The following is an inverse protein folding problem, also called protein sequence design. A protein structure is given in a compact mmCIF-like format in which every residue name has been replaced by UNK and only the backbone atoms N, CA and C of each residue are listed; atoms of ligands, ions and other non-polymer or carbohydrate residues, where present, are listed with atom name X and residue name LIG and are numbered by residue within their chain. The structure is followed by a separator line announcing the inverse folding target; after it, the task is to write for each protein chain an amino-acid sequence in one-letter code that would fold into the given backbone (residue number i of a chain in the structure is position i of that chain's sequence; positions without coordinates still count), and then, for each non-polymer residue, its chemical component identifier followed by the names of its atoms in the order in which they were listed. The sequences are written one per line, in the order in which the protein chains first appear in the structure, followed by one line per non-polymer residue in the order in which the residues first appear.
data_IF_408762928182
#
_entry.id   IF_408762928182
#
_cell.length_a   1.000
_cell.length_b   1.000
_cell.length_c   1.000
_cell.angle_alpha   90.00
_cell.angle_beta   90.00
_cell.angle_gamma   90.00
#
_symmetry.space_group_name_H-M   'P 1'
#
loop_
_entity.id
_entity.type
_entity.pdbx_description
1 polymer ?
#
# COMPACT_ATOMS: atom_id res chain seq x y z
N UNK A 1 6.91 -24.46 -1.45
CA UNK A 1 7.57 -23.83 -2.36
C UNK A 1 6.29 -22.98 -3.03
N UNK A 2 5.58 -23.60 -3.51
CA UNK A 2 4.06 -23.44 -4.40
C UNK A 2 3.57 -21.80 -3.83
N UNK A 3 3.21 -21.86 -2.00
CA UNK A 3 2.37 -21.19 -1.46
C UNK A 3 3.34 -20.11 -1.61
N UNK A 4 4.55 -20.27 -1.54
CA UNK A 4 5.74 -18.68 -1.35
C UNK A 4 5.55 -18.64 -2.73
N UNK A 5 5.58 -18.82 -3.98
CA UNK A 5 5.78 -19.15 -5.32
C UNK A 5 4.26 -17.90 -5.50
N UNK A 6 3.27 -18.58 -4.98
CA UNK A 6 2.13 -17.33 -5.51
C UNK A 6 2.04 -16.09 -4.49
N UNK A 7 2.65 -16.07 -2.98
CA UNK A 7 2.98 -14.92 -2.36
C UNK A 7 3.68 -13.67 -2.74
N UNK A 8 5.26 -14.38 -3.46
CA UNK A 8 5.58 -13.50 -4.60
C UNK A 8 4.92 -12.75 -5.55
N UNK A 9 4.43 -13.80 -6.91
CA UNK A 9 3.33 -13.42 -7.85
C UNK A 9 2.72 -12.22 -7.16
N UNK A 10 1.89 -12.45 -5.99
CA UNK A 10 1.01 -11.33 -5.60
C UNK A 10 1.54 -9.97 -5.16
N UNK A 11 3.03 -10.03 -4.32
CA UNK A 11 3.52 -8.94 -3.78
C UNK A 11 4.45 -8.43 -4.74
N UNK A 12 5.00 -8.90 -5.63
CA UNK A 12 5.87 -8.17 -6.70
C UNK A 12 4.89 -7.53 -7.71
N UNK A 13 3.73 -7.99 -7.75
CA UNK A 13 3.03 -7.43 -8.60
C UNK A 13 1.89 -6.21 -8.21
N UNK A 14 1.36 -6.27 -7.13
CA UNK A 14 0.95 -4.82 -6.31
C UNK A 14 2.07 -4.20 -5.76
N UNK A 15 3.34 -4.17 -5.74
CA UNK A 15 4.48 -3.64 -5.14
C UNK A 15 4.94 -2.71 -6.37
N UNK A 16 4.83 -3.15 -7.85
CA UNK A 16 5.29 -2.67 -8.91
C UNK A 16 4.25 -2.00 -9.49
N UNK A 17 2.47 -2.14 -8.86
CA UNK A 17 1.57 -1.51 -9.47
C UNK A 17 1.47 0.10 -8.61
N UNK A 18 2.05 -0.61 -7.24
CA UNK A 18 1.88 0.83 -6.33
C UNK A 18 3.27 1.93 -6.41
N UNK A 19 4.24 1.72 -7.58
CA UNK A 19 5.79 1.93 -7.88
C UNK A 19 4.77 2.89 -9.18
N UNK A 20 4.39 2.37 -10.08
CA UNK A 20 3.97 2.74 -11.43
C UNK A 20 3.02 3.99 -11.63
N UNK A 21 1.99 3.77 -10.56
CA UNK A 21 0.85 4.92 -10.76
C UNK A 21 1.13 5.82 -10.59
N UNK A 22 0.33 6.68 -11.55
CA UNK A 22 0.87 8.38 -11.13
C UNK A 22 -0.38 8.99 -10.73
N UNK A 23 -0.15 10.54 -10.61
CA UNK A 23 -1.33 11.03 -9.99
C UNK A 23 -2.40 11.41 -10.81
N UNK A 24 -2.68 11.36 -11.43
CA UNK A 24 -3.81 11.60 -12.53
C UNK A 24 -4.70 9.88 -11.88
N UNK A 25 -4.03 8.80 -12.23
CA UNK A 25 -5.06 7.59 -11.42
C UNK A 25 -5.26 7.68 -10.08
N UNK A 26 -4.71 8.22 -9.52
CA UNK A 26 -4.24 8.20 -7.80
C UNK A 26 -5.73 9.59 -7.22
N UNK A 27 -5.30 10.11 -8.21
CA UNK A 27 -6.33 11.15 -8.03
C UNK A 27 -7.98 10.46 -8.19
N UNK A 28 -8.32 9.96 -9.51
CA UNK A 28 -9.52 9.21 -9.48
C UNK A 28 -9.69 8.31 -8.25
N UNK A 29 -9.40 7.54 -7.94
CA UNK A 29 -9.46 6.13 -7.24
C UNK A 29 -9.68 7.19 -5.66
N UNK A 30 -9.05 8.24 -5.47
CA UNK A 30 -9.53 9.08 -3.93
C UNK A 30 -10.52 9.51 -4.41
N UNK A 31 -11.11 10.18 -5.37
CA UNK A 31 -12.18 10.55 -5.79
C UNK A 31 -13.42 9.66 -5.41
N UNK A 32 -13.06 8.27 -6.21
CA UNK A 32 -14.37 7.49 -6.04
C UNK A 32 -14.40 6.74 -4.62
N UNK A 33 -13.06 6.89 -3.95
CA UNK A 33 -13.32 6.38 -2.30
C UNK A 33 -13.68 7.37 -1.46
N UNK A 34 -13.31 8.64 -2.08
CA UNK A 34 -13.92 9.83 -0.71
C UNK A 34 -15.75 10.09 -1.33
N UNK A 35 -16.20 9.48 -2.61
CA UNK A 35 -17.48 9.60 -2.68
C UNK A 35 -18.34 8.18 -2.11
N UNK A 36 -17.90 7.11 -1.78
CA UNK A 36 -18.28 6.15 -1.38
C UNK A 36 -17.98 6.09 0.70
N UNK A 37 -17.20 6.43 0.88
CA UNK A 37 -16.86 6.24 2.28
C UNK A 37 -17.02 8.04 3.48
N UNK A 38 -18.07 7.67 3.86
CA UNK A 38 -18.57 8.92 4.60
C UNK A 38 -17.61 8.75 5.89
N UNK A 39 -17.57 7.55 6.72
CA UNK A 39 -16.51 7.79 8.64
C UNK A 39 -14.98 7.92 7.76
N UNK A 40 -14.67 7.96 6.66
CA UNK A 40 -13.07 7.97 6.63
C UNK A 40 -13.08 9.51 5.69
N UNK A 41 -13.76 10.02 5.24
CA UNK A 41 -14.07 11.88 5.15
C UNK A 41 -13.73 12.22 6.78
N UNK A 42 -14.75 12.23 7.24
CA UNK A 42 -14.97 12.91 8.85
C UNK A 42 -13.55 12.76 9.33
N UNK A 43 -13.01 11.07 9.61
CA UNK A 43 -11.87 11.47 10.00
C UNK A 43 -10.64 11.55 9.16
N UNK A 44 -10.20 12.03 8.02
CA UNK A 44 -9.19 12.89 7.46
C UNK A 44 -9.87 14.48 7.34
N UNK A 45 -11.17 14.73 7.29
CA UNK A 45 -11.17 16.31 7.57
C UNK A 45 -10.63 16.66 9.10
N UNK A 46 -10.91 15.77 10.06
CA UNK A 46 -10.50 15.95 11.90
C UNK A 46 -9.03 16.11 11.41
N UNK A 47 -8.56 14.87 11.06
CA UNK A 47 -6.73 14.80 11.22
C UNK A 47 -6.09 15.81 10.77
N UNK A 48 -6.37 16.09 8.99
CA UNK A 48 -5.53 17.09 8.29
C UNK A 48 -5.98 17.98 8.22
N UNK A 49 -7.07 18.50 8.80
CA UNK A 49 -7.54 20.00 9.10
C UNK A 49 -7.85 20.70 7.33
N UNK A 50 -8.91 19.69 6.64
CA UNK A 50 -8.93 20.41 5.22
C UNK A 50 -10.32 19.84 5.46
N UNK A 51 -11.38 20.32 4.13
CA UNK A 51 -12.31 20.30 3.96
C UNK A 51 -12.89 20.13 2.73
N UNK A 52 -13.57 19.14 2.07
CA UNK A 52 -14.02 18.65 0.73
C UNK A 52 -13.09 18.29 0.19
N UNK A 53 -13.45 17.40 -1.01
CA UNK A 53 -12.19 17.26 -1.73
C UNK A 53 -11.51 17.87 -2.60
N UNK A 54 -12.38 18.12 -3.86
CA UNK A 54 -11.47 19.50 -4.63
C UNK A 54 -11.96 20.78 -4.42
N UNK A 55 -13.55 21.05 -3.83
CA UNK A 55 -13.83 22.50 -3.42
C UNK A 55 -14.85 21.71 -2.12
N UNK A 56 -15.19 22.73 -1.48
CA UNK A 56 -16.22 23.03 -0.17
C UNK A 56 -16.94 24.15 -0.01
N UNK A 57 -18.31 23.99 -0.17
CA UNK A 57 -19.08 24.60 0.38
C UNK A 57 -19.09 25.08 1.81
N UNK A 58 -19.04 26.74 2.18
CA UNK A 58 -19.16 26.79 4.05
C UNK A 58 -20.54 26.13 4.60
N UNK A 59 -21.79 26.34 3.74
CA UNK A 59 -22.55 25.43 3.74
C UNK A 59 -22.70 24.02 4.53
N UNK A 60 -21.87 23.45 4.16
CA UNK A 60 -21.86 21.96 4.25
C UNK A 60 -21.10 21.84 5.56
N UNK A 61 -21.44 20.56 6.44
CA UNK A 61 -20.58 20.33 8.00
C UNK A 61 -19.21 20.20 7.40
N UNK A 62 -18.23 20.62 7.83
CA UNK A 62 -17.15 19.79 8.52
C UNK A 62 -16.71 19.72 9.41
N UNK A 63 -15.47 18.52 9.86
CA UNK A 63 -15.54 18.38 11.31
C UNK A 63 -13.98 18.61 11.83
N UNK A 64 -13.44 19.64 10.31
CA UNK A 64 -12.07 19.99 10.68
C UNK A 64 -11.83 21.47 11.95
N UNK A 65 -10.91 21.32 12.46
CA UNK A 65 -10.73 22.37 13.48
C UNK A 65 -10.51 23.81 12.61
N UNK A 66 -10.17 24.10 11.47
CA UNK A 66 -10.02 25.58 10.82
C UNK A 66 -11.40 25.85 10.66
N UNK A 67 -12.39 25.01 10.34
CA UNK A 67 -13.86 25.65 10.13
C UNK A 67 -14.48 26.20 11.49
N UNK A 68 -14.19 26.20 12.72
CA UNK A 68 -14.28 26.43 13.74
C UNK A 68 -13.84 28.13 13.89
N UNK A 69 -12.49 27.84 13.33
CA UNK A 69 -11.69 29.03 13.50
C UNK A 69 -11.90 30.07 12.58
N UNK A 70 -12.83 30.13 11.71
CA UNK A 70 -13.52 31.28 10.80
C UNK A 70 -12.41 31.30 10.00
N UNK A 71 -11.12 31.07 9.29
CA UNK A 71 -10.71 30.74 8.28
C UNK A 71 -10.97 29.80 7.33
N UNK A 72 -10.27 29.95 5.63
CA UNK A 72 -10.99 29.26 4.83
C UNK A 72 -9.89 28.15 5.03
N UNK A 73 -10.62 26.88 4.80
CA UNK A 73 -10.07 25.74 5.34
C UNK A 73 -9.94 25.37 3.58
N UNK A 74 -8.47 24.46 3.65
CA UNK A 74 -7.73 24.22 2.17
C UNK A 74 -8.62 23.10 2.14
N UNK A 75 -8.28 22.39 0.53
CA UNK A 75 -9.33 21.41 -0.02
C UNK A 75 -8.16 20.09 0.26
N UNK A 76 -8.91 18.92 0.48
CA UNK A 76 -8.16 17.84 0.97
C UNK A 76 -7.09 17.24 -0.23
N UNK A 77 -7.75 17.11 -1.25
CA UNK A 77 -7.47 16.40 -2.51
C UNK A 77 -6.16 16.52 -2.78
N UNK A 78 -5.16 17.86 -2.64
CA UNK A 78 -4.33 17.96 -2.91
C UNK A 78 -3.15 17.26 -1.83
N UNK A 79 -3.88 17.29 -0.79
CA UNK A 79 -3.10 16.93 0.90
C UNK A 79 -2.61 15.46 0.87
N UNK A 80 -3.95 14.60 0.71
CA UNK A 80 -4.27 13.21 0.68
C UNK A 80 -3.85 12.79 -0.85
N UNK A 81 -3.33 13.79 -1.72
CA UNK A 81 -2.58 13.17 -2.85
C UNK A 81 -1.48 13.15 -2.93
N UNK A 82 -0.93 13.97 -2.04
CA UNK A 82 0.28 14.45 -1.91
C UNK A 82 1.06 12.84 -1.15
N UNK A 83 0.18 12.51 0.31
CA UNK A 83 0.63 11.76 1.03
C UNK A 83 0.24 10.16 0.62
N UNK A 84 -1.06 10.06 -0.04
CA UNK A 84 -1.20 9.14 -0.71
C UNK A 84 0.13 8.65 -2.15
N UNK A 85 0.63 9.14 -2.30
CA UNK A 85 1.47 8.53 -3.70
C UNK A 85 2.98 8.91 -2.64
N UNK A 86 3.13 9.29 -1.43
CA UNK A 86 4.56 9.12 -1.06
C UNK A 86 3.96 7.73 -0.27
N UNK A 87 2.97 7.44 0.29
CA UNK A 87 3.12 6.12 1.36
C UNK A 87 2.85 4.80 0.01
N UNK A 88 2.42 5.15 -1.24
CA UNK A 88 2.22 4.11 -2.60
C UNK A 88 3.99 3.65 -2.69
N UNK A 89 4.21 5.23 -3.07
CA UNK A 89 5.74 4.35 -3.67
C UNK A 89 6.90 3.81 -2.18
N UNK A 90 6.57 4.30 -0.32
CA UNK A 90 7.15 3.92 -0.08
C UNK A 90 7.04 2.45 0.50
N UNK A 91 5.28 2.00 0.52
CA UNK A 91 5.44 0.92 0.90
C UNK A 91 5.33 -0.47 -0.28
N UNK A 92 5.19 -0.05 -1.85
CA UNK A 92 5.34 -0.41 -3.13
C UNK A 92 7.12 -0.84 -3.22
N UNK A 93 8.13 -0.10 -2.71
CA UNK A 93 9.30 -0.16 -2.15
C UNK A 93 9.89 -1.02 -1.22
N UNK A 94 9.08 -1.21 0.09
CA UNK A 94 9.46 -2.26 1.18
C UNK A 94 8.88 -3.52 0.39
N UNK A 95 7.71 -3.57 -0.25
CA UNK A 95 7.11 -5.19 -0.84
C UNK A 95 8.25 -5.53 -1.84
N UNK A 96 8.53 -4.99 -2.76
CA UNK A 96 9.79 -5.43 -4.19
C UNK A 96 10.78 -5.72 -2.88
N UNK A 97 11.52 -5.38 -2.19
CA UNK A 97 12.34 -5.43 -1.03
C UNK A 97 12.16 -6.80 -0.33
N UNK A 98 11.08 -7.19 0.27
CA UNK A 98 10.80 -8.46 0.43
C UNK A 98 10.14 -9.52 -0.84
N UNK A 99 10.15 -9.20 -1.71
CA UNK A 99 9.56 -10.11 -3.18
C UNK A 99 11.09 -10.30 -3.21
N UNK A 100 12.20 -9.52 -3.18
CA UNK A 100 13.44 -9.63 -3.61
C UNK A 100 14.10 -11.05 -2.05
N UNK A 101 13.65 -10.80 -1.16
CA UNK A 101 13.83 -12.21 0.20
C UNK A 101 13.19 -13.24 -0.18
N UNK A 102 11.79 -13.12 -0.69
CA UNK A 102 11.44 -14.36 -0.91
C UNK A 102 11.92 -14.91 -2.10
N UNK A 103 12.30 -14.92 -3.00
CA UNK A 103 13.34 -15.23 -3.80
C UNK A 103 13.72 -16.24 -3.65
N UNK A 104 15.10 -15.55 -2.68
CA UNK A 104 16.23 -16.73 -2.04
C UNK A 104 15.64 -17.75 -1.31
N UNK A 105 14.58 -17.41 -0.48
CA UNK A 105 13.77 -18.06 0.50
C UNK A 105 13.11 -19.11 -0.60
N UNK A 106 12.85 -18.87 -1.36
CA UNK A 106 12.39 -20.25 -2.43
C UNK A 106 13.50 -20.80 -3.20
N UNK A 107 14.45 -20.16 -3.75
CA UNK A 107 15.67 -20.84 -4.65
C UNK A 107 16.09 -21.89 -2.74
N UNK A 108 16.37 -21.30 -1.94
CA UNK A 108 17.25 -22.54 -0.49
C UNK A 108 16.28 -23.21 0.35
N UNK A 109 14.76 -23.13 -0.25
CA UNK A 109 13.81 -24.36 0.30
C UNK A 109 13.70 -25.43 -0.59
N UNK A 110 13.60 -25.04 -1.91
CA UNK A 110 13.93 -25.63 -3.00
C UNK A 110 15.41 -26.89 -2.71
N UNK A 111 16.74 -26.30 -2.64
CA UNK A 111 18.00 -26.50 -2.36
C UNK A 111 17.89 -27.53 -1.37
N UNK A 112 17.31 -27.13 -0.43
CA UNK A 112 17.11 -28.01 0.77
C UNK A 112 16.83 -29.35 1.00
N UNK A 113 15.82 -29.31 0.35
CA UNK A 113 14.46 -30.30 -0.07
C UNK A 113 15.18 -31.16 -0.96
N UNK A 114 15.56 -30.54 -2.05
CA UNK A 114 16.58 -31.29 -3.20
C UNK A 114 17.90 -31.63 -2.63
N UNK A 115 18.74 -31.50 -1.45
CA UNK A 115 19.28 -32.24 -0.70
C UNK A 115 18.99 -33.64 -0.60
N UNK A 116 20.10 -34.80 -0.87
CA UNK A 116 19.78 -36.38 -1.00
C UNK A 116 20.03 -36.62 0.81
N UNK A 117 18.91 -37.34 0.93
CA UNK A 117 19.19 -37.84 2.64
C UNK A 117 20.55 -38.65 2.87
N UNK A 118 21.27 -37.98 3.51
CA UNK A 118 23.18 -38.43 3.98
C UNK A 118 22.62 -39.97 4.62
N UNK A 119 21.50 -40.56 4.99
CA UNK A 119 21.07 -41.37 5.82
C UNK A 119 20.75 -42.79 4.27
N UNK A 120 20.40 -42.01 2.98
CA UNK A 120 20.30 -43.06 2.50
C UNK A 120 21.48 -43.75 1.56
N UNK A 121 22.96 -43.50 2.08
CA UNK A 121 24.05 -44.13 1.35
C UNK A 121 23.76 -45.60 1.48
N UNK A 122 24.27 -46.48 0.85
CA UNK A 122 24.42 -47.67 1.58
C UNK A 122 25.25 -48.28 1.62
N UNK A 123 26.92 -47.20 1.87
CA UNK A 123 27.71 -47.16 2.06
C UNK A 123 28.30 -46.88 3.34
N UNK A 124 26.68 -46.73 4.30
CA UNK A 124 27.53 -46.19 5.69
C UNK A 124 26.91 -47.61 6.72
N UNK A 125 26.91 -48.78 6.45
CA UNK A 125 26.56 -49.94 6.73
C UNK A 125 27.44 -50.94 6.37
N UNK A 126 28.77 -50.88 5.45
CA UNK A 126 30.13 -51.76 5.44
C UNK A 126 30.94 -51.21 5.77
#
# INVERSE_FOLDING_TARGET
MIILLLVFIVQFSVSCACLALNEEQQGQLLEVGWNNTASARDDIQRNLNCCGFRSFNTNETCLAACMKNGHNCPSCAPIIGKYAGEVLRFVGGIGLFFSFTEILGVWLTYRYRNQKDPRANPSAFL
#
